data_IF_153857339080
#
_entry.id   IF_153857339080
#
_cell.length_a   1.000
_cell.length_b   1.000
_cell.length_c   1.000
_cell.angle_alpha   90.00
_cell.angle_beta   90.00
_cell.angle_gamma   90.00
#
_symmetry.space_group_name_H-M   'P 1'
#
loop_
_entity.id
_entity.type
_entity.pdbx_description
1 polymer ?
#
# COMPACT_ATOMS: atom_id res chain seq x y z
N UNK A 1 -24.73 30.40 -1.75
CA UNK A 1 -23.70 29.65 -2.34
C UNK A 1 -24.20 28.20 -1.41
N UNK A 2 -24.23 27.28 -1.41
CA UNK A 2 -23.60 26.13 -0.23
C UNK A 2 -22.78 25.98 0.32
N UNK A 3 -22.70 26.17 1.31
CA UNK A 3 -21.14 25.80 2.37
C UNK A 3 -21.02 24.35 2.09
N UNK A 4 -19.75 24.19 2.59
CA UNK A 4 -19.00 22.88 2.27
C UNK A 4 -18.30 22.49 4.33
N UNK A 5 -18.90 21.99 5.10
CA UNK A 5 -17.98 21.31 6.27
C UNK A 5 -17.11 20.29 5.73
N UNK A 6 -16.07 20.91 6.18
CA UNK A 6 -14.94 19.41 5.69
C UNK A 6 -14.34 19.31 7.36
N UNK A 7 -13.69 18.30 7.09
CA UNK A 7 -13.14 17.11 8.63
C UNK A 7 -11.68 16.31 8.54
N UNK A 8 -11.44 16.37 9.03
CA UNK A 8 -10.41 14.96 8.90
C UNK A 8 -9.33 15.18 8.24
N UNK A 9 -8.85 14.40 7.13
CA UNK A 9 -7.84 15.10 6.20
C UNK A 9 -7.56 16.30 5.17
N UNK A 10 -9.00 16.57 5.03
CA UNK A 10 -9.11 17.42 4.17
C UNK A 10 -8.76 18.94 5.36
N UNK A 11 -8.62 18.75 6.20
CA UNK A 11 -8.31 20.19 6.88
C UNK A 11 -6.60 20.60 6.46
N UNK A 12 -5.92 19.38 5.98
CA UNK A 12 -4.69 19.59 5.36
C UNK A 12 -5.01 20.41 3.84
N UNK A 13 -4.18 21.70 4.25
CA UNK A 13 -3.83 22.94 3.06
C UNK A 13 -3.73 22.16 1.89
N UNK A 14 -2.54 21.37 1.65
CA UNK A 14 -1.78 21.05 0.64
C UNK A 14 -2.68 19.97 -0.27
N UNK A 15 -3.09 18.89 0.45
CA UNK A 15 -4.22 17.68 0.42
C UNK A 15 -5.41 18.74 -0.38
N UNK A 16 -6.08 19.74 0.00
CA UNK A 16 -7.09 20.59 -0.01
C UNK A 16 -7.20 21.17 -1.62
N UNK A 17 -5.97 22.01 -1.63
CA UNK A 17 -5.56 22.51 -2.85
C UNK A 17 -5.50 21.39 -3.84
N UNK A 18 -4.81 20.31 -3.84
CA UNK A 18 -4.78 19.35 -4.84
C UNK A 18 -6.10 19.17 -5.00
N UNK A 19 -6.79 18.73 -4.25
CA UNK A 19 -8.01 17.78 -4.46
C UNK A 19 -9.05 19.03 -5.42
N UNK A 20 -9.13 20.60 -4.40
CA UNK A 20 -10.02 21.79 -5.31
C UNK A 20 -9.66 21.95 -6.82
N UNK A 21 -8.16 22.24 -6.84
CA UNK A 21 -7.62 23.08 -8.01
C UNK A 21 -7.11 24.37 -8.00
N UNK A 22 -6.94 24.54 -6.82
CA UNK A 22 -6.54 25.89 -6.25
C UNK A 22 -6.55 26.15 -4.77
N UNK A 23 -6.34 27.29 -3.86
CA UNK A 23 -6.07 27.74 -2.99
C UNK A 23 -7.58 28.17 -2.36
N UNK A 24 -8.19 26.99 -1.18
CA UNK A 24 -9.56 27.50 -0.72
C UNK A 24 -9.09 27.65 0.53
N UNK A 25 -9.48 29.10 1.55
CA UNK A 25 -9.76 28.97 2.62
C UNK A 25 -10.79 28.48 3.36
N UNK A 26 -10.68 28.13 4.52
CA UNK A 26 -12.01 27.77 5.57
C UNK A 26 -12.34 28.88 6.49
N UNK A 27 -13.14 28.89 6.95
CA UNK A 27 -13.60 29.75 7.93
C UNK A 27 -13.71 28.38 9.58
N UNK A 28 -12.74 28.69 10.55
CA UNK A 28 -13.56 27.89 11.63
C UNK A 28 -14.96 27.45 11.45
N UNK A 29 -15.14 26.21 11.74
CA UNK A 29 -16.43 25.56 12.17
C UNK A 29 -16.50 24.50 12.77
N UNK A 30 -17.51 24.32 13.56
CA UNK A 30 -18.07 23.37 14.63
C UNK A 30 -19.14 22.55 14.11
N UNK A 31 -18.82 21.36 14.00
CA UNK A 31 -20.07 20.01 14.02
C UNK A 31 -20.15 19.89 15.09
N UNK A 32 -22.15 19.76 15.55
CA UNK A 32 -22.46 19.33 16.80
C UNK A 32 -22.87 18.16 16.92
N UNK A 33 -23.17 17.10 18.24
CA UNK A 33 -23.41 15.84 18.27
C UNK A 33 -22.68 14.57 17.36
N UNK A 34 -21.17 14.86 17.33
CA UNK A 34 -20.60 14.24 16.48
C UNK A 34 -19.46 14.35 17.08
N UNK A 35 -18.88 12.93 16.96
CA UNK A 35 -17.12 12.32 17.76
C UNK A 35 -16.93 12.06 16.65
N UNK A 36 -15.50 12.49 16.08
CA UNK A 36 -14.14 11.98 15.52
C UNK A 36 -13.78 11.03 15.97
N UNK A 37 -13.40 9.71 15.26
CA UNK A 37 -12.87 8.64 15.22
C UNK A 37 -12.25 7.98 14.34
N UNK A 38 -11.12 7.40 15.09
CA UNK A 38 -10.33 6.45 14.00
C UNK A 38 -10.93 5.24 13.92
N UNK A 39 -11.04 4.76 12.35
CA UNK A 39 -10.93 3.19 12.01
C UNK A 39 -9.63 2.31 11.67
N UNK A 40 -9.84 0.93 11.80
CA UNK A 40 -8.26 0.55 12.21
C UNK A 40 -7.76 0.01 10.73
N UNK A 41 -8.16 1.04 9.29
CA UNK A 41 -7.95 1.14 8.21
C UNK A 41 -7.08 2.49 8.63
N UNK A 42 -7.46 3.27 9.26
CA UNK A 42 -6.97 4.68 9.09
C UNK A 42 -7.41 5.64 9.03
N UNK A 43 -8.65 5.78 8.42
CA UNK A 43 -10.05 6.11 8.52
C UNK A 43 -10.64 7.56 9.31
N UNK A 44 -10.93 8.28 8.81
CA UNK A 44 -11.51 9.38 10.05
C UNK A 44 -13.51 9.44 10.02
N UNK A 45 -13.96 8.64 10.62
CA UNK A 45 -15.12 8.44 10.40
C UNK A 45 -15.85 9.15 11.64
N UNK A 46 -16.99 9.41 11.18
CA UNK A 46 -18.16 10.75 11.87
C UNK A 46 -19.40 9.87 13.25
N UNK A 47 -18.95 9.47 14.27
CA UNK A 47 -19.98 9.05 15.07
C UNK A 47 -20.95 9.68 15.60
N UNK A 48 -21.98 9.45 15.44
CA UNK A 48 -23.40 10.40 16.34
C UNK A 48 -22.97 10.27 17.75
N UNK A 49 -23.07 11.18 18.74
CA UNK A 49 -22.63 11.26 20.03
C UNK A 49 -22.91 12.84 20.56
N UNK A 50 -24.11 12.58 21.57
CA UNK A 50 -24.88 13.87 22.12
C UNK A 50 -23.82 14.66 22.81
N UNK A 51 -24.11 16.21 22.49
CA UNK A 51 -22.75 17.11 23.53
C UNK A 51 -21.49 16.68 22.77
N UNK A 52 -21.07 15.56 22.10
CA UNK A 52 -19.53 16.04 21.29
C UNK A 52 -19.74 16.91 20.12
N UNK A 53 -18.66 17.61 19.98
CA UNK A 53 -18.03 18.23 18.71
C UNK A 53 -17.24 18.34 18.07
N UNK A 54 -17.15 18.34 16.57
CA UNK A 54 -16.05 18.45 15.70
C UNK A 54 -15.50 19.28 15.66
N UNK A 55 -14.29 19.96 15.18
CA UNK A 55 -13.94 21.10 14.76
C UNK A 55 -13.42 21.01 13.49
N UNK A 56 -13.68 21.98 12.05
CA UNK A 56 -13.65 21.55 11.20
C UNK A 56 -13.34 22.87 10.36
N UNK A 57 -13.64 23.09 8.94
CA UNK A 57 -13.61 24.26 8.34
C UNK A 57 -14.85 24.21 7.58
N UNK A 58 -15.36 26.06 7.53
CA UNK A 58 -16.68 26.02 6.76
C UNK A 58 -15.93 26.27 4.87
N UNK A 59 -16.06 25.99 4.12
CA UNK A 59 -15.93 26.10 2.57
C UNK A 59 -17.43 26.99 1.73
N UNK A 60 -16.67 27.97 0.72
CA UNK A 60 -17.63 28.27 0.18
C UNK A 60 -16.81 28.18 -1.57
N UNK A 61 -17.00 26.91 -1.97
CA UNK A 61 -16.89 26.52 -3.16
C UNK A 61 -17.41 27.34 -4.52
N UNK A 62 -16.91 27.61 -5.30
CA UNK A 62 -17.52 27.63 -6.87
C UNK A 62 -17.49 26.31 -7.31
N UNK A 63 -18.72 26.25 -8.49
CA UNK A 63 -19.92 25.15 -8.74
C UNK A 63 -18.30 24.36 -9.27
N UNK A 64 -16.87 24.35 -9.70
CA UNK A 64 -16.22 23.43 -10.22
C UNK A 64 -15.65 22.69 -8.99
N UNK A 65 -15.37 23.99 -7.99
CA UNK A 65 -14.47 23.22 -6.70
C UNK A 65 -15.15 22.49 -6.23
N UNK A 66 -16.26 22.50 -6.14
CA UNK A 66 -17.42 21.83 -4.91
C UNK A 66 -17.71 20.38 -6.13
N UNK A 67 -17.98 20.25 -7.31
CA UNK A 67 -17.69 19.04 -7.86
C UNK A 67 -16.50 18.52 -7.59
N UNK A 68 -15.34 18.56 -7.78
CA UNK A 68 -14.20 18.57 -7.42
C UNK A 68 -13.61 17.70 -5.93
N UNK A 69 -14.64 18.50 -4.95
CA UNK A 69 -14.15 18.03 -3.34
C UNK A 69 -15.25 16.80 -3.52
N UNK A 70 -16.72 17.27 -3.56
CA UNK A 70 -17.47 15.73 -3.66
C UNK A 70 -16.99 14.59 -4.21
N UNK A 71 -16.38 14.21 -5.86
CA UNK A 71 -15.99 13.39 -6.28
C UNK A 71 -14.79 12.68 -5.45
N UNK A 72 -13.72 13.65 -4.60
CA UNK A 72 -12.92 12.94 -4.00
C UNK A 72 -13.63 12.85 -2.54
N UNK A 73 -14.42 13.32 -2.04
CA UNK A 73 -14.70 12.63 -0.68
C UNK A 73 -15.76 11.69 -1.06
N UNK A 74 -16.44 11.08 -2.47
CA UNK A 74 -17.44 10.08 -2.17
C UNK A 74 -16.33 8.96 -2.47
N UNK A 75 -14.96 9.31 -3.18
CA UNK A 75 -13.77 8.26 -3.33
C UNK A 75 -13.15 8.12 -2.18
N UNK A 76 -13.53 8.76 -0.91
CA UNK A 76 -12.77 8.77 0.25
C UNK A 76 -13.65 7.59 1.23
N UNK A 77 -15.30 7.18 0.30
CA UNK A 77 -16.09 6.83 1.60
C UNK A 77 -17.48 7.57 1.90
N UNK A 78 -17.06 8.96 1.59
CA UNK A 78 -17.89 9.84 2.53
C UNK A 78 -19.24 9.55 1.35
N UNK A 79 -20.26 10.31 1.96
CA UNK A 79 -22.08 10.09 1.38
C UNK A 79 -22.12 11.63 2.01
N UNK A 80 -22.40 12.30 0.64
CA UNK A 80 -23.30 13.84 0.85
C UNK A 80 -24.61 13.93 2.08
N UNK A 81 -24.21 14.49 3.29
CA UNK A 81 -25.40 14.35 4.50
C UNK A 81 -25.79 16.52 4.64
N UNK A 82 -26.40 16.95 4.71
CA UNK A 82 -27.29 17.84 5.67
C UNK A 82 -26.90 18.35 6.47
N UNK A 83 -26.23 19.36 7.04
CA UNK A 83 -25.93 19.57 8.97
C UNK A 83 -25.82 20.90 9.09
N UNK A 84 -26.23 21.61 10.03
CA UNK A 84 -25.84 22.39 10.68
C UNK A 84 -24.95 22.30 11.54
N UNK A 85 -23.80 23.33 11.51
CA UNK A 85 -22.50 23.95 11.98
C UNK A 85 -22.55 25.32 12.55
N UNK A 86 -21.63 25.42 13.44
CA UNK A 86 -21.35 26.80 14.26
C UNK A 86 -20.42 27.36 14.18
N UNK A 87 -20.62 28.96 13.40
CA UNK A 87 -19.67 29.35 13.06
C UNK A 87 -19.29 30.55 13.79
N UNK A 88 -18.44 31.02 15.07
CA UNK A 88 -18.28 31.75 16.40
C UNK A 88 -20.32 31.48 17.37
N UNK A 89 -20.74 32.27 16.66
CA UNK A 89 -21.89 32.20 17.75
C UNK A 89 -23.50 31.69 16.65
N UNK A 90 -23.03 32.11 15.53
CA UNK A 90 -24.27 31.22 14.11
C UNK A 90 -23.99 30.34 13.98
N UNK A 91 -25.52 30.01 13.53
CA UNK A 91 -25.62 28.72 12.81
C UNK A 91 -25.48 28.68 11.47
N UNK A 92 -25.44 27.82 11.02
CA UNK A 92 -25.35 27.76 9.29
C UNK A 92 -25.23 26.29 8.87
N UNK A 93 -26.27 26.16 7.74
CA UNK A 93 -26.30 24.61 7.21
C UNK A 93 -25.27 24.79 6.27
N UNK A 94 -25.07 23.72 6.09
CA UNK A 94 -23.86 22.86 5.23
C UNK A 94 -23.82 21.79 4.57
N UNK A 95 -23.08 20.95 3.81
CA UNK A 95 -22.81 19.91 3.11
C UNK A 95 -21.76 19.39 3.67
N UNK A 96 -21.55 18.25 4.57
CA UNK A 96 -20.71 17.50 4.69
C UNK A 96 -20.79 16.34 4.01
N UNK A 97 -19.44 15.19 3.75
CA UNK A 97 -19.59 14.23 3.06
C UNK A 97 -19.12 13.02 4.69
N UNK A 98 -19.90 12.45 4.64
CA UNK A 98 -19.92 11.79 6.05
C UNK A 98 -18.71 10.28 6.31
N UNK A 99 -18.35 10.11 6.13
CA UNK A 99 -17.55 8.49 6.39
C UNK A 99 -18.31 8.00 7.80
N UNK A 100 -19.33 7.06 7.35
CA UNK A 100 -19.88 6.05 8.58
C UNK A 100 -18.89 5.06 8.97
N UNK A 101 -18.91 5.00 10.02
CA UNK A 101 -18.44 3.82 11.29
C UNK A 101 -19.07 3.23 12.57
N UNK A 102 -19.13 2.26 12.96
CA UNK A 102 -19.45 1.47 13.84
C UNK A 102 -19.26 2.03 15.45
N UNK A 103 -17.67 2.04 15.88
CA UNK A 103 -16.84 2.15 17.07
C UNK A 103 -15.93 3.36 16.79
N UNK A 104 -15.29 2.72 15.64
CA UNK A 104 -14.00 3.15 15.79
C UNK A 104 -12.84 2.81 16.78
N UNK A 105 -11.57 2.70 16.35
CA UNK A 105 -10.68 2.05 17.55
C UNK A 105 -10.02 2.96 18.56
N UNK A 106 -10.28 4.78 18.08
CA UNK A 106 -9.67 5.35 19.30
C UNK A 106 -10.41 6.52 19.06
N UNK A 107 -10.05 7.79 19.66
CA UNK A 107 -10.08 8.75 19.07
C UNK A 107 -9.38 9.59 17.71
N UNK A 108 -9.92 10.25 16.90
CA UNK A 108 -9.23 10.65 15.80
C UNK A 108 -7.89 12.00 16.36
N UNK A 109 -6.91 11.78 15.71
CA UNK A 109 -5.82 13.14 15.43
C UNK A 109 -5.57 13.47 14.04
N UNK A 110 -5.37 14.62 14.24
CA UNK A 110 -4.73 15.42 12.76
C UNK A 110 -3.42 15.16 12.96
N UNK A 111 -2.83 15.46 14.06
CA UNK A 111 -1.35 15.55 13.93
C UNK A 111 -0.62 14.26 13.97
N UNK A 112 -1.29 12.68 14.49
CA UNK A 112 -0.50 11.52 14.00
C UNK A 112 -0.94 11.21 13.08
N UNK A 113 -2.47 11.41 12.20
CA UNK A 113 -2.84 11.46 10.78
C UNK A 113 -1.67 12.02 9.68
N UNK A 114 -1.34 13.35 10.17
CA UNK A 114 -0.37 13.79 9.33
C UNK A 114 0.86 13.23 8.93
N UNK A 115 1.65 13.28 10.49
CA UNK A 115 2.30 12.32 10.51
C UNK A 115 2.97 10.87 9.72
N UNK A 116 1.61 10.12 9.88
CA UNK A 116 1.38 8.61 9.45
C UNK A 116 1.48 8.73 7.89
N UNK A 117 0.19 9.36 8.15
CA UNK A 117 -0.77 8.91 6.53
C UNK A 117 -0.79 10.41 5.89
N UNK A 118 -0.30 11.87 6.25
CA UNK A 118 -0.26 13.17 5.04
C UNK A 118 0.38 12.59 3.53
N UNK A 119 1.84 12.12 3.92
CA UNK A 119 2.52 12.27 2.31
C UNK A 119 1.73 11.46 1.53
N UNK A 120 1.26 10.14 1.82
CA UNK A 120 0.77 9.20 1.37
C UNK A 120 -0.69 9.96 0.97
N UNK A 121 -1.36 10.39 1.38
CA UNK A 121 -3.13 10.81 1.15
C UNK A 121 -2.62 11.72 0.47
N UNK A 122 -1.71 12.90 0.44
CA UNK A 122 -1.70 13.86 -0.62
C UNK A 122 -0.95 13.30 -2.20
N UNK A 123 -0.45 12.24 -1.90
CA UNK A 123 0.38 11.68 -3.51
C UNK A 123 -0.77 10.69 -4.07
N UNK A 124 -1.94 10.09 -2.94
CA UNK A 124 -2.85 8.98 -3.53
C UNK A 124 -3.58 10.33 -4.00
N UNK A 125 -3.97 11.21 -3.51
CA UNK A 125 -4.56 12.57 -4.53
C UNK A 125 -4.01 12.68 -5.79
N UNK A 126 -3.21 13.15 -5.92
CA UNK A 126 -2.56 12.99 -7.46
C UNK A 126 -3.10 11.82 -8.38
N UNK A 127 -2.99 10.94 -7.92
CA UNK A 127 -3.48 10.07 -9.36
C UNK A 127 -5.27 9.81 -8.94
N UNK A 128 -5.92 9.99 -7.49
CA UNK A 128 -7.14 9.90 -7.74
C UNK A 128 -8.04 11.43 -8.43
N UNK A 129 -7.42 12.66 -8.45
CA UNK A 129 -7.53 13.73 -9.18
C UNK A 129 -7.70 13.57 -10.42
N UNK A 130 -6.46 12.98 -10.87
CA UNK A 130 -6.27 12.30 -12.28
C UNK A 130 -7.43 11.72 -13.59
N UNK A 131 -8.15 10.79 -11.97
CA UNK A 131 -9.24 10.39 -13.33
C UNK A 131 -10.66 11.22 -12.68
N UNK A 132 -10.81 12.32 -12.35
CA UNK A 132 -11.89 13.14 -12.35
C UNK A 132 -12.05 13.67 -13.79
N UNK A 133 -13.60 13.07 -14.18
CA UNK A 133 -13.80 13.29 -15.42
C UNK A 133 -14.16 11.88 -16.08
N UNK A 134 -13.25 11.33 -15.61
CA UNK A 134 -12.95 9.97 -16.59
C UNK A 134 -13.74 8.35 -15.78
N UNK A 135 -13.62 8.56 -14.37
CA UNK A 135 -14.83 7.52 -13.71
C UNK A 135 -15.29 7.93 -12.66
N UNK A 136 -16.02 7.81 -12.19
CA UNK A 136 -17.13 8.31 -11.05
C UNK A 136 -16.67 8.13 -9.57
N UNK A 137 -17.24 8.46 -8.72
CA UNK A 137 -16.46 8.73 -6.78
C UNK A 137 -16.47 7.27 -6.24
N UNK A 138 -17.70 6.48 -7.00
CA UNK A 138 -18.15 5.30 -6.38
C UNK A 138 -16.80 4.44 -7.22
N UNK A 139 -16.72 4.30 -8.17
CA UNK A 139 -15.39 3.47 -8.83
C UNK A 139 -14.54 4.21 -8.42
N UNK A 140 -14.09 5.59 -7.93
CA UNK A 140 -12.91 5.61 -6.97
C UNK A 140 -12.63 4.79 -5.79
N UNK A 141 -13.94 5.11 -5.40
CA UNK A 141 -14.25 4.41 -3.71
C UNK A 141 -13.41 2.99 -4.07
N UNK A 142 -13.70 2.12 -4.91
CA UNK A 142 -13.42 0.68 -5.14
C UNK A 142 -11.78 0.50 -5.38
N UNK A 143 -10.89 1.35 -5.80
CA UNK A 143 -9.84 1.58 -6.13
C UNK A 143 -8.87 2.49 -5.27
N UNK A 144 -9.18 3.04 -4.32
CA UNK A 144 -8.59 3.94 -3.63
C UNK A 144 -7.74 2.84 -2.60
N UNK A 145 -8.10 1.85 -1.85
CA UNK A 145 -6.57 1.02 -1.34
C UNK A 145 -5.68 0.93 -2.52
N UNK A 146 -5.76 0.39 -3.48
CA UNK A 146 -4.96 0.43 -4.46
C UNK A 146 -3.93 1.64 -4.73
N UNK A 147 -4.94 2.89 -5.20
CA UNK A 147 -3.83 4.09 -5.05
C UNK A 147 -3.00 4.74 -3.77
N UNK A 148 -3.42 4.17 -2.92
CA UNK A 148 -3.08 4.83 -1.40
C UNK A 148 -1.77 3.50 -1.70
N UNK A 149 -1.71 2.45 -1.68
CA UNK A 149 -0.65 1.45 -1.65
C UNK A 149 0.22 1.83 -3.04
N UNK A 150 -0.19 1.97 -4.35
CA UNK A 150 0.98 2.61 -5.21
C UNK A 150 1.79 3.77 -4.62
N UNK A 151 0.75 4.80 -3.91
CA UNK A 151 1.60 6.21 -3.52
C UNK A 151 1.84 5.77 -2.71
N UNK A 152 2.13 5.02 -1.47
CA UNK A 152 2.88 4.47 -0.12
C UNK A 152 4.37 3.82 -1.24
N UNK A 153 4.14 2.71 -2.07
CA UNK A 153 5.32 2.48 -2.58
C UNK A 153 6.21 3.27 -3.45
N UNK A 154 5.96 4.03 -4.14
CA UNK A 154 6.50 5.15 -4.85
C UNK A 154 7.02 6.55 -3.93
N UNK A 155 6.51 6.36 -2.70
CA UNK A 155 7.16 6.94 -1.53
C UNK A 155 8.49 6.69 -1.00
N UNK A 156 8.45 5.34 -0.83
CA UNK A 156 9.39 4.33 -0.24
C UNK A 156 10.61 4.39 -1.10
N UNK A 157 10.68 4.19 -2.16
CA UNK A 157 10.82 4.30 -3.48
C UNK A 157 11.74 5.64 -3.86
N UNK A 158 11.10 6.70 -3.77
CA UNK A 158 11.67 7.66 -3.84
C UNK A 158 12.87 7.99 -2.60
N UNK A 159 12.53 7.17 -1.38
CA UNK A 159 13.43 7.71 -0.08
C UNK A 159 14.89 6.15 -0.13
N UNK A 160 14.42 5.38 -1.26
CA UNK A 160 15.49 4.42 -1.05
C UNK A 160 16.61 4.89 -1.65
N UNK A 161 17.99 4.42 -0.90
CA UNK A 161 19.52 4.62 -0.92
C UNK A 161 19.90 3.61 -1.46
N UNK A 162 20.18 2.82 -2.33
CA UNK A 162 20.93 1.63 -3.15
C UNK A 162 22.15 2.04 -3.59
N UNK A 163 23.56 1.44 -2.55
CA UNK A 163 24.48 1.25 -2.70
C UNK A 163 25.03 1.63 -4.32
N UNK A 164 25.76 2.20 -4.33
CA UNK A 164 26.44 2.88 -6.11
C UNK A 164 27.77 2.85 -5.95
N UNK A 165 28.19 2.07 -5.31
CA UNK A 165 29.75 1.73 -5.17
C UNK A 165 30.59 1.21 -6.64
N UNK A 166 29.10 0.59 -7.56
CA UNK A 166 29.44 -0.22 -8.42
C UNK A 166 28.84 0.11 -9.78
N UNK A 167 27.40 0.15 -9.45
CA UNK A 167 26.23 0.96 -10.32
C UNK A 167 26.62 2.35 -10.41
N UNK A 168 25.77 2.49 -11.39
CA UNK A 168 25.64 4.41 -12.29
C UNK A 168 25.38 5.19 -10.54
N UNK A 169 25.79 6.22 -10.93
CA UNK A 169 25.15 7.13 -9.12
C UNK A 169 24.15 7.84 -10.07
N UNK A 170 23.89 7.90 -11.64
CA UNK A 170 23.17 9.05 -12.01
C UNK A 170 21.61 9.12 -11.81
N UNK A 171 21.35 10.10 -10.98
CA UNK A 171 20.11 10.28 -10.56
C UNK A 171 18.82 10.67 -11.35
N UNK A 172 17.62 10.28 -10.34
CA UNK A 172 16.59 10.33 -11.32
C UNK A 172 16.26 11.57 -12.17
N UNK A 173 16.39 12.36 -11.72
CA UNK A 173 16.10 13.57 -11.91
C UNK A 173 16.93 14.27 -13.58
N UNK A 174 18.19 13.39 -13.79
CA UNK A 174 18.73 13.69 -15.15
C UNK A 174 17.98 12.86 -16.29
N UNK A 175 16.79 12.06 -16.20
CA UNK A 175 15.96 11.34 -17.19
C UNK A 175 14.81 12.70 -17.26
N UNK A 176 14.55 12.70 -18.44
CA UNK A 176 13.96 13.74 -19.35
C UNK A 176 12.75 13.13 -19.32
N UNK A 177 11.30 13.50 -18.60
CA UNK A 177 9.89 12.60 -19.10
C UNK A 177 9.48 13.99 -20.36
N UNK A 178 9.13 12.81 -21.11
CA UNK A 178 8.55 13.63 -22.68
C UNK A 178 6.97 13.56 -22.36
N UNK A 179 6.89 12.67 -22.01
CA UNK A 179 4.97 11.82 -22.17
C UNK A 179 5.25 11.04 -20.85
N UNK A 180 3.83 11.02 -19.92
CA UNK A 180 3.29 9.75 -19.37
C UNK A 180 1.78 9.69 -19.68
N UNK A 181 1.83 8.35 -20.28
CA UNK A 181 -0.06 7.89 -20.15
C UNK A 181 0.10 6.60 -19.17
N UNK A 182 -1.11 6.46 -18.87
CA UNK A 182 -2.00 5.13 -17.82
C UNK A 182 -2.95 4.71 -18.80
N UNK A 183 -2.75 3.79 -19.69
CA UNK A 183 -3.80 3.27 -20.76
C UNK A 183 -4.83 1.97 -19.85
N UNK A 184 -4.20 1.67 -18.90
CA UNK A 184 -4.88 0.61 -18.27
C UNK A 184 -4.50 0.59 -16.41
N UNK A 185 -5.87 1.07 -15.68
CA UNK A 185 -5.85 1.05 -14.21
C UNK A 185 -7.26 0.28 -13.91
N UNK A 186 -6.47 -0.67 -13.24
CA UNK A 186 -7.93 -1.76 -12.46
C UNK A 186 -7.45 -2.04 -11.03
N UNK A 187 -7.24 -3.44 -10.90
CA UNK A 187 -6.61 -4.20 -9.71
C UNK A 187 -4.99 -3.86 -9.90
N UNK A 188 -4.43 -4.01 -10.77
CA UNK A 188 -3.07 -3.15 -11.23
C UNK A 188 -3.47 -1.73 -12.28
N UNK A 189 -1.97 -1.01 -12.45
CA UNK A 189 -1.98 -0.16 -13.47
C UNK A 189 -0.79 -0.34 -14.37
N UNK A 190 -1.20 0.54 -15.66
CA UNK A 190 0.40 0.05 -16.46
C UNK A 190 -0.11 1.66 -16.81
N UNK A 191 1.73 2.18 -16.44
CA UNK A 191 1.92 3.05 -17.15
C UNK A 191 3.01 3.28 -18.39
N UNK A 192 2.67 4.06 -19.03
CA UNK A 192 3.66 4.38 -20.22
C UNK A 192 4.28 5.73 -19.95
N UNK A 193 5.76 5.58 -20.24
CA UNK A 193 6.82 6.88 -20.43
C UNK A 193 7.18 6.98 -21.60
N UNK A 194 7.19 8.00 -22.32
CA UNK A 194 8.29 8.52 -23.12
C UNK A 194 9.15 9.49 -22.43
N UNK A 195 10.29 8.86 -22.67
CA UNK A 195 11.99 9.28 -22.08
C UNK A 195 12.87 9.48 -22.74
N UNK A 196 13.65 10.51 -22.21
CA UNK A 196 15.46 10.55 -22.65
C UNK A 196 16.25 10.44 -21.66
N UNK A 197 17.16 9.86 -21.54
CA UNK A 197 18.41 9.35 -20.15
C UNK A 197 19.70 9.56 -20.48
N UNK A 198 20.28 10.19 -19.79
CA UNK A 198 21.93 9.76 -20.10
C UNK A 198 22.38 8.58 -20.43
N UNK A 199 23.66 8.64 -21.43
CA UNK A 199 24.21 7.23 -21.54
C UNK A 199 25.19 7.37 -21.36
N UNK A 200 26.07 5.76 -21.17
CA UNK A 200 27.00 5.76 -20.15
C UNK A 200 28.48 6.43 -21.62
N UNK A 201 28.61 6.59 -22.31
CA UNK A 201 29.49 7.30 -22.95
C UNK A 201 29.38 8.91 -22.97
N UNK A 202 28.52 9.61 -22.34
CA UNK A 202 28.08 10.66 -21.92
C UNK A 202 27.47 11.83 -23.03
N UNK A 203 26.94 10.94 -23.63
CA UNK A 203 25.96 11.42 -24.62
C UNK A 203 24.39 11.10 -23.90
N UNK A 204 23.32 11.52 -25.08
CA UNK A 204 21.65 11.48 -24.37
C UNK A 204 21.26 10.43 -25.33
N UNK A 205 20.51 9.30 -24.69
CA UNK A 205 19.50 8.34 -25.55
C UNK A 205 18.53 9.62 -26.78
N UNK A 206 18.04 8.64 -27.52
CA UNK A 206 16.88 8.91 -28.46
C UNK A 206 15.67 8.89 -27.43
N UNK A 207 14.51 9.15 -27.62
CA UNK A 207 13.17 9.14 -26.81
C UNK A 207 12.95 7.63 -27.19
N UNK A 208 12.51 7.09 -26.26
CA UNK A 208 12.34 5.66 -25.32
C UNK A 208 11.24 5.80 -25.07
N UNK A 209 9.85 4.69 -25.41
CA UNK A 209 8.95 4.43 -25.03
C UNK A 209 9.10 3.08 -24.29
N UNK A 210 8.58 3.06 -22.81
CA UNK A 210 8.92 2.46 -21.93
C UNK A 210 7.15 2.04 -21.40
N UNK A 211 6.68 0.96 -21.22
CA UNK A 211 5.88 0.71 -19.88
C UNK A 211 5.94 -0.37 -18.81
N UNK A 212 5.62 -0.28 -17.76
CA UNK A 212 5.74 -0.73 -16.59
C UNK A 212 4.69 -1.02 -15.77
N UNK A 213 4.16 -2.30 -15.36
CA UNK A 213 3.63 -2.64 -14.45
C UNK A 213 3.49 -2.14 -12.73
N UNK A 214 2.50 -1.05 -12.61
CA UNK A 214 2.76 -0.26 -11.55
C UNK A 214 1.61 -0.92 -10.12
N UNK A 215 2.32 -1.41 -9.30
CA UNK A 215 1.77 -2.17 -7.82
C UNK A 215 2.46 -1.79 -6.57
N UNK A 216 2.00 -2.03 -5.86
CA UNK A 216 2.57 -1.67 -4.22
C UNK A 216 3.87 -2.90 -4.26
N UNK A 217 4.49 -2.19 -2.68
CA UNK A 217 5.62 -3.40 -2.33
C UNK A 217 5.21 -3.87 -1.29
N UNK A 218 6.16 -5.37 -1.50
CA UNK A 218 5.68 -6.42 -0.82
C UNK A 218 6.45 -6.90 0.16
N UNK A 219 6.57 -7.44 1.23
CA UNK A 219 6.89 -8.22 2.01
C UNK A 219 6.91 -9.94 1.54
N UNK A 220 7.93 -10.48 1.60
CA UNK A 220 8.39 -11.97 1.93
C UNK A 220 8.92 -12.44 3.24
N UNK A 221 8.43 -13.64 3.73
CA UNK A 221 9.08 -13.97 5.40
C UNK A 221 8.96 -16.01 5.34
N UNK A 222 10.08 -16.20 5.10
CA UNK A 222 10.50 -17.48 5.19
C UNK A 222 10.28 -17.69 6.68
N UNK A 223 9.49 -18.25 7.67
CA UNK A 223 9.35 -18.96 8.68
C UNK A 223 10.31 -20.19 8.74
N UNK A 224 11.83 -20.10 9.84
CA UNK A 224 12.64 -21.24 10.22
C UNK A 224 12.18 -21.31 11.58
N UNK A 225 12.66 -22.63 11.60
CA UNK A 225 12.72 -23.32 13.15
C UNK A 225 14.48 -23.74 13.27
N UNK A 226 14.93 -23.15 13.93
CA UNK A 226 16.75 -23.44 14.00
C UNK A 226 16.84 -24.66 14.87
N UNK A 227 15.84 -25.14 15.72
CA UNK A 227 16.18 -26.26 16.81
C UNK A 227 15.84 -27.21 15.77
N UNK A 228 14.54 -27.25 15.35
CA UNK A 228 13.87 -28.07 14.16
C UNK A 228 14.92 -28.49 12.67
N UNK A 229 15.39 -27.68 12.28
CA UNK A 229 16.31 -27.39 11.35
C UNK A 229 15.04 -27.70 9.91
N UNK A 230 13.71 -27.33 10.28
CA UNK A 230 12.48 -26.89 9.30
C UNK A 230 12.32 -25.80 9.00
N UNK A 231 11.96 -25.70 8.10
CA UNK A 231 11.24 -24.16 7.12
C UNK A 231 9.76 -24.49 7.13
N UNK A 232 9.08 -23.30 6.86
CA UNK A 232 7.28 -23.44 6.16
C UNK A 232 7.52 -23.03 4.99
N UNK A 233 6.83 -23.70 4.29
CA UNK A 233 6.25 -22.61 2.79
C UNK A 233 4.78 -22.87 2.97
N UNK A 234 4.60 -22.02 2.25
CA UNK A 234 2.67 -21.91 1.38
C UNK A 234 2.65 -22.30 0.54
N UNK A 235 1.38 -23.17 0.01
CA UNK A 235 1.44 -23.52 -1.54
C UNK A 235 -0.31 -22.79 -2.09
N UNK A 236 -0.14 -22.20 -2.88
CA UNK A 236 -1.54 -21.48 -3.51
C UNK A 236 -1.25 -21.30 -4.75
N UNK A 237 -2.31 -21.09 -5.15
CA UNK A 237 -2.77 -20.84 -7.28
C UNK A 237 -2.24 -19.22 -7.14
N UNK A 238 -1.59 -19.19 -8.23
CA UNK A 238 -1.15 -17.89 -9.01
C UNK A 238 -1.75 -17.80 -10.48
N UNK A 239 -2.34 -16.52 -10.07
CA UNK A 239 -3.19 -16.58 -11.67
C UNK A 239 -2.09 -16.68 -13.03
N UNK A 240 -0.40 -15.27 -12.58
CA UNK A 240 0.24 -15.43 -13.61
C UNK A 240 1.23 -17.15 -14.21
N UNK A 241 1.32 -17.62 -13.45
CA UNK A 241 1.45 -18.86 -13.91
C UNK A 241 0.24 -20.21 -14.45
N UNK A 242 -0.80 -19.73 -14.22
CA UNK A 242 -2.05 -20.34 -15.34
C UNK A 242 -2.18 -19.24 -16.27
N UNK A 243 -2.23 -18.33 -16.54
CA UNK A 243 -2.39 -17.28 -17.48
C UNK A 243 -1.32 -17.43 -18.79
N UNK A 244 0.09 -17.65 -18.52
CA UNK A 244 1.24 -18.15 -19.02
C UNK A 244 0.91 -19.60 -19.57
N UNK A 245 0.25 -20.44 -19.15
CA UNK A 245 -0.06 -21.69 -19.58
C UNK A 245 0.83 -22.41 -19.06
N UNK A 246 1.63 -22.51 -17.83
CA UNK A 246 2.09 -23.45 -16.64
C UNK A 246 1.05 -24.81 -16.72
N UNK A 247 1.10 -25.78 -16.68
CA UNK A 247 0.41 -27.24 -16.29
C UNK A 247 0.51 -27.42 -14.80
N UNK A 248 0.80 -26.64 -14.11
CA UNK A 248 0.90 -26.29 -12.26
C UNK A 248 0.68 -25.13 -11.90
N UNK A 249 0.03 -24.67 -11.87
CA UNK A 249 0.03 -23.25 -11.43
C UNK A 249 0.00 -22.88 -10.04
N UNK A 250 -0.25 -23.57 -8.85
CA UNK A 250 0.22 -23.80 -7.11
C UNK A 250 1.69 -23.87 -7.53
N UNK A 251 1.81 -22.89 -6.47
CA UNK A 251 3.49 -22.51 -6.60
C UNK A 251 3.99 -22.71 -4.75
N UNK A 252 4.75 -23.11 -4.54
CA UNK A 252 5.67 -23.28 -3.30
C UNK A 252 6.27 -21.58 -3.01
N UNK A 253 5.84 -21.38 -1.87
CA UNK A 253 6.49 -19.36 -1.77
C UNK A 253 6.76 -19.59 -0.17
N UNK A 254 7.24 -18.71 -0.02
CA UNK A 254 7.12 -18.28 1.84
C UNK A 254 5.76 -17.64 2.01
N UNK A 255 5.57 -17.04 3.35
CA UNK A 255 4.71 -16.58 3.69
C UNK A 255 4.77 -14.85 2.88
N UNK A 256 3.80 -14.32 2.09
CA UNK A 256 3.83 -12.96 1.85
C UNK A 256 2.20 -12.02 1.47
N UNK A 257 3.23 -10.94 1.63
CA UNK A 257 1.71 -10.03 1.32
C UNK A 257 2.39 -8.47 1.19
N UNK A 258 1.18 -7.83 0.60
CA UNK A 258 1.41 -6.56 0.54
C UNK A 258 1.98 -5.53 1.81
N UNK A 259 2.89 -4.35 1.86
CA UNK A 259 2.85 -3.74 2.97
C UNK A 259 2.05 -2.59 2.16
N UNK A 260 0.98 -2.46 3.61
CA UNK A 260 -0.02 -1.13 3.87
C UNK A 260 0.49 0.21 3.94
N UNK A 261 -0.74 1.15 3.40
CA UNK A 261 0.05 2.36 3.81
C UNK A 261 0.13 2.97 5.09
N UNK A 262 1.53 3.83 5.72
CA UNK A 262 1.83 4.13 7.01
C UNK A 262 2.30 2.61 7.85
N UNK A 263 2.60 1.22 6.89
CA UNK A 263 3.17 0.11 7.81
C UNK A 263 4.89 0.10 7.10
N UNK A 264 5.47 -0.45 7.78
CA UNK A 264 7.06 -0.82 7.50
C UNK A 264 7.16 -2.09 7.10
N UNK A 265 7.72 -2.45 6.49
CA UNK A 265 8.01 -4.03 5.47
C UNK A 265 8.61 -4.91 7.16
N UNK A 266 8.51 -4.33 8.17
CA UNK A 266 8.79 -5.35 9.82
C UNK A 266 7.65 -5.76 10.24
N UNK A 267 6.48 -4.59 10.03
CA UNK A 267 5.24 -4.57 10.33
C UNK A 267 4.35 -5.89 9.51
N UNK A 268 4.12 -5.40 8.33
CA UNK A 268 4.32 -6.11 7.21
C UNK A 268 4.15 -7.51 7.39
N UNK A 269 5.58 -8.40 7.64
CA UNK A 269 5.92 -9.66 7.78
C UNK A 269 5.47 -10.10 8.80
N UNK A 270 4.93 -9.61 9.63
CA UNK A 270 5.03 -9.81 11.17
C UNK A 270 2.98 -10.47 11.21
N UNK A 271 2.69 -9.40 10.84
CA UNK A 271 1.18 -9.10 10.27
C UNK A 271 0.55 -10.39 9.13
N UNK A 272 1.47 -10.53 8.26
CA UNK A 272 1.37 -11.61 6.97
C UNK A 272 1.86 -12.93 8.06
N UNK A 273 2.43 -12.87 8.52
CA UNK A 273 2.44 -14.20 9.91
C UNK A 273 1.63 -15.22 10.19
N UNK A 274 1.14 -14.17 11.05
CA UNK A 274 -0.60 -14.36 11.77
C UNK A 274 -1.43 -14.12 10.89
N UNK A 275 -1.75 -13.83 9.80
CA UNK A 275 -3.01 -14.17 8.90
C UNK A 275 -2.58 -14.85 8.47
N UNK A 276 -2.02 -15.70 7.55
CA UNK A 276 -1.36 -16.26 6.71
C UNK A 276 -1.42 -18.20 7.01
N UNK A 277 -0.81 -17.89 8.22
CA UNK A 277 -0.20 -19.09 9.02
C UNK A 277 -0.06 -19.05 10.78
N UNK A 278 -0.88 -18.11 11.25
CA UNK A 278 -1.38 -17.73 12.71
C UNK A 278 0.49 -17.94 13.49
N UNK A 279 0.71 -17.37 12.93
CA UNK A 279 2.78 -17.76 13.33
C UNK A 279 2.93 -16.63 14.02
N UNK A 280 3.44 -16.52 15.28
CA UNK A 280 3.96 -15.55 15.92
C UNK A 280 5.61 -15.40 15.69
N UNK A 281 6.20 -14.47 15.03
CA UNK A 281 7.82 -14.42 14.66
C UNK A 281 8.47 -13.75 16.13
N UNK A 282 9.26 -15.04 16.68
CA UNK A 282 10.63 -14.13 17.52
C UNK A 282 11.42 -13.22 17.27
N UNK A 283 12.34 -13.28 15.97
CA UNK A 283 13.05 -12.71 15.40
C UNK A 283 12.77 -12.61 13.91
N UNK A 284 13.13 -11.28 13.11
CA UNK A 284 13.09 -10.94 11.47
C UNK A 284 14.34 -10.57 11.46
N UNK A 285 14.96 -11.05 10.39
CA UNK A 285 16.10 -11.34 9.72
C UNK A 285 16.18 -10.78 8.00
N UNK A 286 16.22 -9.74 7.84
CA UNK A 286 15.99 -8.97 6.67
C UNK A 286 17.20 -9.65 5.92
N UNK A 287 16.78 -10.02 4.50
CA UNK A 287 17.19 -10.80 3.41
C UNK A 287 18.30 -9.68 2.66
N UNK A 288 17.18 -8.64 2.28
CA UNK A 288 16.91 -8.14 1.35
C UNK A 288 16.02 -7.15 0.54
N UNK A 289 16.15 -6.32 -0.05
CA UNK A 289 15.35 -5.95 -1.03
C UNK A 289 15.64 -6.38 -2.17
N UNK A 290 14.75 -6.59 -2.99
CA UNK A 290 15.11 -6.55 -4.62
C UNK A 290 13.35 -6.26 -4.96
N UNK A 291 13.96 -5.66 -6.70
CA UNK A 291 12.93 -5.84 -7.49
C UNK A 291 12.70 -7.26 -8.58
N UNK A 292 11.59 -8.07 -8.93
CA UNK A 292 10.97 -9.12 -9.41
C UNK A 292 11.52 -9.34 -10.70
N UNK A 293 11.66 -8.20 -11.17
CA UNK A 293 11.36 -7.81 -12.63
C UNK A 293 11.50 -6.31 -13.17
N UNK A 294 13.08 -5.94 -13.27
CA UNK A 294 13.36 -4.21 -13.03
C UNK A 294 13.06 -4.01 -14.31
N UNK A 295 12.46 -4.65 -15.44
CA UNK A 295 12.44 -4.42 -16.80
C UNK A 295 10.37 -3.98 -16.68
N UNK A 296 9.99 -4.33 -16.16
CA UNK A 296 8.82 -4.62 -16.15
C UNK A 296 7.79 -4.02 -14.99
N UNK A 297 8.15 -4.33 -13.60
CA UNK A 297 7.15 -4.12 -12.74
C UNK A 297 8.08 -3.56 -11.48
N UNK A 298 6.88 -2.56 -10.69
CA UNK A 298 7.33 -1.43 -9.90
C UNK A 298 8.02 -2.05 -8.85
N UNK A 299 6.90 -3.17 -8.61
CA UNK A 299 6.99 -4.28 -7.02
C UNK A 299 8.55 -4.12 -6.86
N UNK A 300 8.62 -3.42 -5.56
CA UNK A 300 9.45 -3.83 -4.29
C UNK A 300 9.59 -4.83 -3.25
N UNK A 301 10.28 -6.16 -3.39
CA UNK A 301 10.19 -7.19 -2.55
C UNK A 301 11.23 -7.01 -1.20
N UNK A 302 10.79 -7.05 -0.22
CA UNK A 302 11.73 -7.14 0.96
C UNK A 302 11.63 -8.71 1.92
N UNK A 303 12.54 -9.53 1.80
CA UNK A 303 12.48 -10.51 1.85
C UNK A 303 13.36 -10.61 3.45
N UNK A 304 12.46 -11.29 3.93
CA UNK A 304 13.00 -12.10 5.52
C UNK A 304 12.93 -13.41 5.80
N UNK A 305 13.95 -13.76 7.16
CA UNK A 305 13.44 -14.77 7.40
C UNK A 305 13.13 -14.82 9.23
N UNK A 306 12.00 -15.38 8.78
CA UNK A 306 11.19 -15.23 10.39
C UNK A 306 11.29 -16.45 11.54
N UNK A 307 12.34 -16.17 12.46
CA UNK A 307 12.37 -17.33 13.31
C UNK A 307 10.85 -17.73 14.20
N UNK A 308 10.51 -18.99 14.17
CA UNK A 308 9.28 -19.38 14.57
C UNK A 308 9.66 -20.71 15.14
N UNK A 309 8.48 -20.98 16.31
CA UNK A 309 8.72 -22.47 16.55
C UNK A 309 7.92 -23.38 15.18
N UNK A 310 7.66 -24.09 14.46
CA UNK A 310 7.00 -24.75 13.61
C UNK A 310 6.75 -26.44 14.33
N UNK A 311 6.00 -26.63 14.79
CA UNK A 311 5.49 -28.07 15.08
C UNK A 311 4.74 -28.69 13.64
N UNK A 312 4.29 -29.94 14.37
CA UNK A 312 4.12 -30.48 12.76
C UNK A 312 2.38 -30.04 12.29
N UNK A 313 2.16 -29.62 13.19
CA UNK A 313 0.60 -28.90 13.47
C UNK A 313 0.53 -27.62 12.90
N UNK A 314 1.99 -27.60 12.65
CA UNK A 314 2.05 -26.37 11.52
C UNK A 314 1.42 -26.14 10.37
N UNK A 315 1.35 -27.56 9.73
CA UNK A 315 1.09 -27.78 8.48
C UNK A 315 -0.57 -27.42 8.52
N UNK A 316 -0.74 -27.39 7.71
CA UNK A 316 -2.18 -27.50 7.14
C UNK A 316 -2.98 -26.44 5.88
N UNK A 317 -4.10 -26.72 6.17
CA UNK A 317 -4.68 -25.49 5.51
C UNK A 317 -5.00 -24.27 6.09
N UNK A 318 -4.99 -22.94 5.50
CA UNK A 318 -4.52 -21.44 6.17
C UNK A 318 -5.19 -20.49 4.79
N UNK A 319 -4.93 -19.20 5.10
CA UNK A 319 -5.61 -18.14 4.52
C UNK A 319 -6.66 -17.34 4.84
N UNK A 320 -7.13 -16.10 4.22
CA UNK A 320 -8.10 -15.44 4.64
C UNK A 320 -9.16 -15.97 3.88
N UNK A 321 -10.36 -16.36 4.63
CA UNK A 321 -11.35 -16.92 3.54
C UNK A 321 -12.07 -15.70 2.87
N UNK A 322 -12.09 -14.20 3.84
CA UNK A 322 -12.45 -12.97 3.27
C UNK A 322 -11.78 -12.49 2.02
N UNK A 323 -10.68 -12.94 1.61
CA UNK A 323 -9.29 -12.70 0.15
C UNK A 323 -9.80 -13.94 -0.95
N UNK A 324 -10.86 -15.13 -0.91
CA UNK A 324 -10.57 -16.13 -1.66
C UNK A 324 -9.50 -17.14 -1.57
N UNK A 325 -8.65 -16.66 -0.74
CA UNK A 325 -7.27 -17.53 -0.75
C UNK A 325 -7.86 -19.46 0.12
N UNK A 326 -6.76 -19.89 -0.95
CA UNK A 326 -6.93 -21.08 -0.70
C UNK A 326 -5.37 -21.58 -0.53
N UNK A 327 -4.98 -21.65 0.85
CA UNK A 327 -3.21 -21.75 0.91
C UNK A 327 -3.31 -23.25 1.98
N UNK A 328 -2.28 -24.25 1.28
CA UNK A 328 -1.76 -25.15 2.27
C UNK A 328 -0.48 -24.76 2.58
N UNK A 329 0.02 -24.90 4.11
CA UNK A 329 1.30 -24.87 4.63
C UNK A 329 2.02 -26.14 5.06
N UNK A 330 3.12 -26.05 4.55
CA UNK A 330 4.09 -27.52 4.29
C UNK A 330 5.23 -26.99 5.16
N UNK A 331 5.29 -28.12 6.49
CA UNK A 331 6.35 -27.74 7.03
C UNK A 331 7.87 -28.90 6.37
N UNK A 332 8.58 -28.42 6.23
CA UNK A 332 9.84 -29.56 5.52
C UNK A 332 11.23 -29.24 6.17
N UNK A 333 12.05 -30.33 6.58
CA UNK A 333 13.19 -29.77 6.44
C UNK A 333 14.09 -29.14 5.81
N UNK A 334 14.71 -28.73 6.28
CA UNK A 334 15.73 -27.40 5.40
C UNK A 334 16.73 -27.86 3.96
N UNK A 335 17.39 -29.52 4.45
CA UNK A 335 17.49 -30.30 3.24
C UNK A 335 16.66 -30.59 2.31
N UNK A 336 15.39 -30.78 2.47
CA UNK A 336 14.36 -31.03 1.86
C UNK A 336 14.34 -29.49 0.60
N UNK A 337 14.02 -28.62 1.49
CA UNK A 337 14.43 -27.13 0.58
C UNK A 337 15.01 -27.15 -0.21
N UNK A 338 16.28 -27.46 0.08
CA UNK A 338 17.14 -27.54 -1.03
C UNK A 338 17.29 -28.23 -2.16
N UNK A 339 16.66 -29.80 -1.73
CA UNK A 339 16.29 -30.50 -3.24
C UNK A 339 15.47 -30.04 -4.11
N UNK A 340 14.04 -29.51 -3.23
CA UNK A 340 12.71 -28.53 -4.07
C UNK A 340 13.69 -27.34 -4.77
N UNK A 341 14.93 -26.75 -4.65
CA UNK A 341 15.56 -26.01 -4.95
C UNK A 341 16.10 -26.23 -6.29
N UNK A 342 16.96 -27.91 -6.09
CA UNK A 342 17.94 -28.19 -7.32
C UNK A 342 16.82 -29.24 -8.15
N UNK A 343 15.91 -29.35 -7.77
CA UNK A 343 14.88 -30.20 -9.13
C UNK A 343 13.90 -29.39 -9.65
N UNK A 344 14.03 -28.17 -9.52
CA UNK A 344 13.29 -27.02 -9.75
C UNK A 344 11.82 -27.19 -9.03
N UNK A 345 11.18 -27.38 -8.34
CA UNK A 345 10.00 -27.87 -7.83
C UNK A 345 9.64 -26.30 -7.08
N UNK A 346 10.74 -25.60 -6.86
CA UNK A 346 10.87 -24.33 -6.10
C UNK A 346 11.37 -23.69 -7.48
N UNK A 347 10.36 -22.94 -8.40
CA UNK A 347 10.57 -22.30 -9.17
C UNK A 347 10.28 -20.35 -9.28
N UNK A 348 9.66 -20.02 -7.68
CA UNK A 348 9.37 -19.04 -6.84
C UNK A 348 11.25 -17.99 -6.88
N UNK A 349 11.33 -16.92 -7.36
CA UNK A 349 12.55 -16.12 -7.08
C UNK A 349 12.49 -15.80 -5.66
N UNK A 350 11.64 -15.15 -4.79
CA UNK A 350 11.57 -14.88 -3.64
C UNK A 350 11.91 -15.97 -2.34
N UNK A 351 11.37 -17.57 -2.61
CA UNK A 351 11.84 -18.95 -2.18
C UNK A 351 13.27 -19.24 -2.62
N UNK A 352 14.11 -18.93 -3.36
CA UNK A 352 15.51 -19.45 -4.04
C UNK A 352 16.02 -18.95 -3.39
N UNK A 353 15.73 -17.01 -3.27
CA UNK A 353 17.02 -16.01 -2.69
C UNK A 353 16.55 -16.40 -1.14
N UNK A 354 15.74 -16.52 -0.29
CA UNK A 354 15.13 -17.07 0.80
C UNK A 354 16.05 -18.77 1.33
N UNK A 355 16.07 -19.46 0.81
CA UNK A 355 16.50 -20.59 0.53
C UNK A 355 18.43 -20.70 0.68
N UNK A 356 18.92 -20.03 -0.39
CA UNK A 356 19.96 -19.87 -0.75
C UNK A 356 20.43 -18.72 0.62
N UNK A 357 19.88 -18.03 0.66
CA UNK A 357 20.50 -17.11 2.32
C UNK A 357 20.56 -17.81 3.35
N UNK A 358 19.37 -18.34 3.50
CA UNK A 358 19.76 -19.40 4.70
C UNK A 358 20.35 -20.08 5.21
N UNK A 359 20.93 -20.87 4.15
CA UNK A 359 22.28 -21.81 3.63
C UNK A 359 23.42 -21.38 3.98
N UNK A 360 23.69 -19.83 3.55
CA UNK A 360 25.13 -19.13 3.51
C UNK A 360 24.78 -18.62 4.71
N UNK A 361 23.84 -18.57 5.63
CA UNK A 361 24.25 -18.33 6.97
C UNK A 361 23.55 -18.86 8.16
N UNK A 362 23.39 -20.08 7.70
CA UNK A 362 23.32 -21.11 8.69
C UNK A 362 25.16 -22.17 8.13
N UNK A 363 25.51 -21.94 7.30
CA UNK A 363 27.04 -22.43 6.81
C UNK A 363 28.10 -21.85 7.73
N UNK A 364 27.18 -20.02 8.35
CA UNK A 364 28.37 -19.09 8.81
C UNK A 364 27.81 -19.11 10.93
N UNK A 365 27.01 -19.70 10.93
CA UNK A 365 26.54 -20.10 12.46
C UNK A 365 25.83 -19.60 13.02
N UNK A 366 25.10 -18.27 12.14
CA UNK A 366 23.94 -17.52 12.45
C UNK A 366 23.02 -17.95 13.55
N UNK A 367 22.53 -19.19 13.08
CA UNK A 367 21.37 -19.80 13.76
C UNK A 367 21.87 -21.03 14.88
N UNK A 368 23.12 -21.06 14.77
CA UNK A 368 23.45 -22.59 15.62
C UNK A 368 23.81 -21.96 17.49
#
# INVERSE_FOLDING_TARGET
MSGFFIYGPLLDDNLREQVVGAPLAGQPAVLTNHALRLEANGDAILIAQAGATVSGLMLYPNAKQAARLAYYATGCGGSPETCDVRIGTEQREATLFRISGTTGVGPWDFGEWSTRYGKVTRRAADEAMAYLGEIDGTTLRARMPTILMRAAARLRGETHDAPVTLRSATHRDRVEVIAETRPYVDYFAVEEVIVSHPRFDGGKSERLKRAGFVMGDAVTVLPYDPVRETVMLIEQFRAAPFLRGDPRPWVLEPIAGRIDPGETPEEAARREAIEEAGLELRALHLIGGNYPSPGAVTEYLFCHIGIADLPDEAEGLGGLDAEGEDIRAHVIPFDRLMELVETGEIDTGPTMLSALWLERERARGRFA
#
